data_IF_307738680374
#
_entry.id   IF_307738680374
#
_cell.length_a   1.000
_cell.length_b   1.000
_cell.length_c   1.000
_cell.angle_alpha   90.00
_cell.angle_beta   90.00
_cell.angle_gamma   90.00
#
_symmetry.space_group_name_H-M   'P 1'
#
loop_
_entity.id
_entity.type
_entity.pdbx_description
1 polymer ?
#
# COMPACT_ATOMS: atom_id res chain seq x y z
N UNK A 1 -9.37 25.88 -22.38
CA UNK A 1 -9.13 24.89 -20.76
C UNK A 1 -10.81 23.55 -21.45
N UNK A 2 -9.70 22.37 -21.31
CA UNK A 2 -10.86 22.02 -21.38
C UNK A 2 -11.21 21.01 -19.64
N UNK A 3 -12.67 21.52 -19.32
CA UNK A 3 -12.83 20.83 -18.68
C UNK A 3 -12.61 19.58 -18.58
N UNK A 4 -12.28 18.86 -17.56
CA UNK A 4 -11.86 17.61 -17.26
C UNK A 4 -13.00 17.30 -15.98
N UNK A 5 -14.45 17.16 -16.56
CA UNK A 5 -15.66 16.65 -15.82
C UNK A 5 -14.98 15.12 -15.45
N UNK A 6 -14.15 15.07 -14.28
CA UNK A 6 -14.21 13.75 -13.18
C UNK A 6 -15.62 13.61 -12.92
N UNK A 7 -16.28 12.65 -13.60
CA UNK A 7 -17.26 12.05 -13.37
C UNK A 7 -16.90 10.99 -12.46
N UNK A 8 -16.89 11.13 -10.89
CA UNK A 8 -17.34 10.70 -10.02
C UNK A 8 -17.53 9.26 -10.20
N UNK A 9 -16.91 7.86 -9.87
CA UNK A 9 -17.22 6.80 -10.58
C UNK A 9 -18.66 6.69 -9.28
N UNK A 10 -19.66 6.39 -9.81
CA UNK A 10 -20.39 5.72 -8.57
C UNK A 10 -20.81 4.61 -8.58
N UNK A 11 -19.40 4.10 -7.32
CA UNK A 11 -19.25 2.81 -6.74
C UNK A 11 -20.69 2.65 -5.70
N UNK A 12 -21.33 2.13 -6.11
CA UNK A 12 -22.61 2.02 -5.10
C UNK A 12 -22.70 0.91 -4.71
N UNK A 13 -21.71 0.46 -4.95
CA UNK A 13 -21.53 -1.25 -4.31
C UNK A 13 -19.88 -1.48 -3.78
N UNK A 14 -19.64 -2.77 -3.05
CA UNK A 14 -18.22 -2.63 -2.67
C UNK A 14 -18.07 -3.74 -3.61
N UNK A 15 -16.46 -3.33 -4.19
CA UNK A 15 -16.16 -4.25 -5.53
C UNK A 15 -14.68 -4.93 -4.77
N UNK A 16 -15.21 -6.35 -4.76
CA UNK A 16 -14.19 -7.06 -4.39
C UNK A 16 -12.36 -7.25 -5.54
N UNK A 17 -12.87 -6.95 -6.87
CA UNK A 17 -11.96 -6.97 -7.65
C UNK A 17 -10.97 -4.91 -7.95
N UNK A 18 -11.90 -4.50 -7.11
CA UNK A 18 -11.00 -2.91 -6.69
C UNK A 18 -10.22 -3.29 -5.89
N UNK A 19 -10.67 -3.91 -4.63
CA UNK A 19 -10.21 -4.35 -3.29
C UNK A 19 -8.88 -5.15 -3.87
N UNK A 20 -9.04 -5.88 -4.85
CA UNK A 20 -7.69 -6.72 -5.40
C UNK A 20 -6.69 -6.36 -5.91
N UNK A 21 -7.33 -5.59 -6.84
CA UNK A 21 -6.68 -4.68 -7.75
C UNK A 21 -5.31 -3.58 -6.65
N UNK A 22 -6.34 -3.10 -5.46
CA UNK A 22 -5.81 -1.89 -5.09
C UNK A 22 -4.37 -2.53 -3.91
N UNK A 23 -4.76 -3.83 -3.49
CA UNK A 23 -3.73 -4.23 -2.82
C UNK A 23 -2.75 -4.87 -3.71
N UNK A 24 -2.81 -5.43 -4.89
CA UNK A 24 -1.52 -5.36 -5.71
C UNK A 24 -0.97 -3.93 -5.92
N UNK A 25 -1.43 -2.78 -6.31
CA UNK A 25 -1.01 -1.70 -6.61
C UNK A 25 -0.04 -1.22 -5.36
N UNK A 26 -0.87 -1.32 -4.10
CA UNK A 26 0.19 -1.35 -3.01
C UNK A 26 1.10 -2.16 -2.59
N UNK A 27 1.18 -3.35 -3.16
CA UNK A 27 2.20 -4.26 -3.01
C UNK A 27 3.63 -4.09 -3.89
N UNK A 28 3.08 -3.24 -5.27
CA UNK A 28 3.96 -2.92 -6.58
C UNK A 28 4.65 -2.10 -6.02
N UNK A 29 3.94 -1.04 -4.80
CA UNK A 29 4.04 0.41 -4.73
C UNK A 29 5.42 0.30 -3.70
N UNK A 30 4.98 -0.81 -3.00
CA UNK A 30 6.33 -1.29 -1.68
C UNK A 30 7.54 -1.89 -2.18
N UNK A 31 7.16 -2.68 -3.27
CA UNK A 31 8.75 -3.15 -3.91
C UNK A 31 9.57 -2.00 -4.18
N UNK A 32 8.83 -1.29 -4.95
CA UNK A 32 9.21 0.41 -5.46
C UNK A 32 10.00 1.25 -4.89
N UNK A 33 8.91 1.39 -3.12
CA UNK A 33 9.77 2.26 -2.03
C UNK A 33 10.96 1.45 -1.59
N UNK A 34 10.66 0.03 -1.29
CA UNK A 34 11.93 -0.75 -0.22
C UNK A 34 13.21 -0.29 -0.73
N UNK A 35 14.00 0.75 -2.05
CA UNK A 35 15.40 1.00 -1.77
C UNK A 35 15.20 2.30 -1.35
N UNK A 36 14.44 3.09 -1.13
CA UNK A 36 14.68 4.29 -0.45
C UNK A 36 15.84 4.63 0.62
N UNK A 37 15.60 4.10 1.51
CA UNK A 37 16.26 3.57 2.78
C UNK A 37 17.91 3.59 2.19
N UNK A 38 18.00 3.01 1.16
CA UNK A 38 19.61 3.16 0.98
C UNK A 38 20.18 3.93 0.00
N UNK A 39 18.62 4.63 -1.01
CA UNK A 39 19.24 5.83 -1.21
C UNK A 39 19.63 6.96 -0.25
N UNK A 40 19.07 7.25 0.41
CA UNK A 40 19.25 8.13 1.53
C UNK A 40 20.95 7.78 2.36
N UNK A 41 21.08 6.44 2.19
CA UNK A 41 22.29 5.91 2.68
C UNK A 41 23.74 6.85 2.18
N UNK A 42 23.49 6.02 0.70
CA UNK A 42 23.96 6.58 -0.22
C UNK A 42 24.38 8.60 -0.77
N UNK A 43 23.53 8.97 -0.05
CA UNK A 43 23.40 10.60 -0.69
C UNK A 43 24.35 10.83 0.75
N UNK A 44 24.56 10.23 1.68
CA UNK A 44 25.27 10.69 2.97
C UNK A 44 26.74 10.07 2.43
N UNK A 45 26.82 9.82 1.32
CA UNK A 45 28.25 9.54 0.94
C UNK A 45 28.96 7.66 1.56
N UNK A 46 27.71 6.98 1.39
CA UNK A 46 27.72 5.81 1.88
C UNK A 46 28.28 5.51 3.65
N UNK A 47 28.03 6.20 4.52
CA UNK A 47 28.39 6.26 5.58
C UNK A 47 26.82 6.90 6.73
N UNK A 48 26.40 6.34 7.69
CA UNK A 48 25.25 6.62 8.55
C UNK A 48 26.20 8.00 9.24
N UNK A 49 24.98 9.08 8.94
CA UNK A 49 25.12 10.14 10.14
C UNK A 49 23.64 10.61 10.86
N UNK A 50 23.53 11.97 11.47
CA UNK A 50 22.77 12.35 12.29
C UNK A 50 21.49 12.19 11.15
N UNK A 51 21.47 13.12 10.07
CA UNK A 51 20.43 13.20 9.17
C UNK A 51 20.12 12.06 8.51
N UNK A 52 20.96 11.54 8.02
CA UNK A 52 20.46 10.39 6.91
C UNK A 52 20.24 9.18 7.77
N UNK A 53 20.57 8.95 8.93
CA UNK A 53 19.98 7.89 9.94
C UNK A 53 18.32 8.00 10.46
N UNK A 54 18.45 9.56 10.78
CA UNK A 54 16.83 9.94 11.09
C UNK A 54 16.20 9.73 10.06
N UNK A 55 16.62 10.10 8.58
CA UNK A 55 15.09 9.94 7.12
C UNK A 55 14.99 8.42 6.95
N UNK A 56 15.99 7.89 7.47
CA UNK A 56 16.44 6.34 6.82
C UNK A 56 15.18 5.77 8.04
N UNK A 57 15.43 5.62 9.57
CA UNK A 57 14.64 5.74 10.72
C UNK A 57 12.95 5.90 10.18
N UNK A 58 12.83 7.30 10.04
CA UNK A 58 11.40 7.36 9.45
C UNK A 58 10.99 7.14 8.44
N UNK A 59 11.18 6.82 7.44
CA UNK A 59 11.17 5.79 6.67
C UNK A 59 10.79 4.48 6.38
N UNK A 60 11.45 3.50 7.60
CA UNK A 60 11.17 2.71 8.00
C UNK A 60 10.09 2.36 8.97
N UNK A 61 9.75 3.39 10.12
CA UNK A 61 8.34 3.60 11.05
C UNK A 61 6.86 3.58 10.28
N UNK A 62 7.44 4.24 9.22
CA UNK A 62 6.19 4.67 7.90
C UNK A 62 5.75 3.53 7.37
N UNK A 63 6.81 2.84 6.86
CA UNK A 63 6.67 1.60 6.14
C UNK A 63 6.22 0.56 6.44
N UNK A 64 6.62 0.35 8.23
CA UNK A 64 6.29 -0.64 8.99
C UNK A 64 4.78 -0.22 9.25
N UNK A 65 4.07 1.26 9.35
CA UNK A 65 2.87 1.12 9.81
C UNK A 65 1.64 0.63 8.23
N UNK A 66 2.38 1.22 7.13
CA UNK A 66 1.85 0.96 6.02
C UNK A 66 1.78 -0.49 5.87
N UNK A 67 2.66 -1.40 6.08
CA UNK A 67 2.64 -2.97 5.99
C UNK A 67 1.76 -3.34 7.15
N UNK A 68 1.88 -2.99 8.30
CA UNK A 68 -0.03 -3.51 9.36
C UNK A 68 -0.70 -3.05 8.76
N UNK A 69 -1.36 -2.31 8.19
CA UNK A 69 -2.43 -1.66 7.27
C UNK A 69 -2.55 -2.70 6.09
N UNK A 70 -1.73 -3.04 5.04
CA UNK A 70 -1.84 -4.09 3.73
C UNK A 70 -1.68 -5.49 4.72
N UNK A 71 -1.61 -5.95 5.45
CA UNK A 71 -1.84 -7.17 6.05
C UNK A 71 -3.19 -7.08 6.94
N UNK A 72 -3.57 -6.50 7.31
CA UNK A 72 -5.07 -6.48 7.82
C UNK A 72 -5.89 -6.00 6.55
N UNK A 73 -5.53 -5.35 5.65
CA UNK A 73 -6.78 -5.54 4.46
C UNK A 73 -6.60 -7.21 4.00
N UNK A 74 -5.15 -7.45 3.67
CA UNK A 74 -5.46 -9.19 2.97
C UNK A 74 -5.78 -10.05 4.31
N UNK A 75 -5.84 -9.93 5.50
CA UNK A 75 -6.76 -10.15 6.25
C UNK A 75 -8.39 -10.53 6.02
N UNK A 76 -8.59 -9.21 5.48
CA UNK A 76 -9.89 -8.91 5.79
C UNK A 76 -10.81 -9.28 4.10
N UNK A 77 -9.53 -9.10 3.12
CA UNK A 77 -9.62 -9.78 1.92
C UNK A 77 -9.90 -11.60 2.03
N UNK A 78 -9.15 -11.85 2.44
CA UNK A 78 -9.27 -13.56 3.12
C UNK A 78 -10.80 -13.78 3.12
N UNK A 79 -11.01 -13.04 4.62
CA UNK A 79 -12.38 -13.47 5.32
C UNK A 79 -13.56 -13.03 4.67
N UNK A 80 -13.74 -11.88 3.78
CA UNK A 80 -14.69 -11.87 2.54
C UNK A 80 -15.07 -12.39 2.01
N UNK A 81 -13.42 -13.18 1.13
CA UNK A 81 -13.73 -14.57 0.07
C UNK A 81 -14.47 -15.41 0.89
N UNK A 82 -14.23 -15.92 1.78
CA UNK A 82 -14.56 -17.67 2.55
C UNK A 82 -16.28 -16.87 3.21
N UNK A 83 -16.49 -15.74 3.44
CA UNK A 83 -17.93 -15.90 4.06
C UNK A 83 -18.95 -15.98 2.37
N UNK A 84 -18.78 -14.58 1.69
CA UNK A 84 -18.85 -15.32 0.12
C UNK A 84 -19.13 -16.67 -0.07
N UNK A 85 -18.31 -17.18 -0.33
CA UNK A 85 -18.03 -18.78 -0.41
C UNK A 85 -19.41 -19.60 0.09
N UNK A 86 -18.73 -19.28 1.57
CA UNK A 86 -19.85 -19.99 2.58
C UNK A 86 -21.58 -20.08 2.40
N UNK A 87 -22.26 -18.76 1.74
CA UNK A 87 -23.56 -18.08 0.83
C UNK A 87 -23.80 -18.75 -0.04
N UNK A 88 -22.83 -19.37 -0.89
CA UNK A 88 -23.45 -19.63 -2.32
C UNK A 88 -23.62 -21.03 -2.39
N UNK A 89 -22.96 -22.09 -0.83
CA UNK A 89 -24.00 -23.39 -1.12
C UNK A 89 -25.31 -23.89 -0.76
N UNK A 90 -26.49 -22.74 -0.71
CA UNK A 90 -27.57 -23.09 -0.61
C UNK A 90 -28.40 -22.39 -2.02
#
# INVERSE_FOLDING_TARGET
>A
MQDINLQASTQNKPSLALLEENLRTRLERFSFSAHTPLEHFREGGSKLNPGNTEKIANHLELTILELRYLINDLYWLQWIKARKESVSDF
#
